data_IF_420064058077
#
_entry.id   IF_420064058077
#
_cell.length_a   1.000
_cell.length_b   1.000
_cell.length_c   1.000
_cell.angle_alpha   90.00
_cell.angle_beta   90.00
_cell.angle_gamma   90.00
#
_symmetry.space_group_name_H-M   'P 1'
#
loop_
_entity.id
_entity.type
_entity.pdbx_description
1 polymer ?
#
# COMPACT_ATOMS: atom_id res chain seq x y z
N UNK A 1 13.22 10.48 31.88
CA UNK A 1 12.11 10.14 31.49
C UNK A 1 12.84 9.01 30.83
N UNK A 2 12.02 7.73 31.15
CA UNK A 2 12.91 6.31 30.23
C UNK A 2 12.15 5.73 29.90
N UNK A 3 11.91 4.85 28.89
CA UNK A 3 11.16 3.97 28.19
C UNK A 3 9.93 3.08 28.63
N UNK A 4 9.93 2.63 30.11
CA UNK A 4 9.14 2.24 30.59
C UNK A 4 8.13 3.32 31.55
N UNK A 5 7.95 4.67 31.68
CA UNK A 5 7.13 5.62 31.70
C UNK A 5 6.61 6.11 30.23
N UNK A 6 7.70 5.87 29.63
CA UNK A 6 6.25 6.15 28.43
C UNK A 6 5.53 5.39 27.67
N UNK A 7 5.44 3.94 27.96
CA UNK A 7 5.01 2.92 27.61
C UNK A 7 4.18 2.35 28.39
N UNK A 8 3.92 2.96 29.91
CA UNK A 8 3.21 2.32 30.76
C UNK A 8 1.77 2.16 30.90
N UNK A 9 0.79 3.14 29.52
CA UNK A 9 -0.33 2.96 29.86
C UNK A 9 -0.61 1.86 28.51
N UNK A 10 0.20 1.05 27.66
CA UNK A 10 0.52 0.44 26.52
C UNK A 10 0.71 -1.03 27.04
N UNK A 11 -0.11 -2.00 26.07
CA UNK A 11 0.58 -3.36 26.27
C UNK A 11 1.18 -3.87 24.99
N UNK A 12 2.28 -4.55 25.14
CA UNK A 12 3.18 -5.14 23.85
C UNK A 12 2.46 -5.88 23.17
N UNK A 13 2.09 -6.34 22.09
CA UNK A 13 1.97 -6.67 20.78
C UNK A 13 2.19 -8.42 20.77
N UNK A 14 3.98 -8.08 21.24
CA UNK A 14 5.06 -9.56 21.34
C UNK A 14 5.49 -9.09 22.28
N UNK A 15 5.88 -10.35 23.07
CA UNK A 15 6.69 -10.54 24.19
C UNK A 15 8.21 -11.08 24.38
N UNK A 16 9.12 -11.39 24.17
CA UNK A 16 10.25 -11.96 23.98
C UNK A 16 11.64 -11.47 24.93
N UNK A 17 12.04 -12.74 24.96
CA UNK A 17 13.18 -12.82 25.98
C UNK A 17 14.45 -11.50 25.66
N UNK A 18 14.49 -10.82 24.29
CA UNK A 18 15.31 -9.78 24.31
C UNK A 18 14.89 -8.07 23.34
N UNK A 19 13.16 -9.00 23.09
CA UNK A 19 12.47 -8.13 22.54
C UNK A 19 11.03 -7.63 23.32
N UNK A 20 10.53 -6.42 23.45
CA UNK A 20 9.17 -6.40 22.89
C UNK A 20 8.67 -5.64 21.86
N UNK A 21 7.23 -5.90 21.23
CA UNK A 21 6.81 -5.25 20.34
C UNK A 21 5.38 -4.61 20.40
N UNK A 22 5.58 -3.70 20.24
CA UNK A 22 4.39 -2.45 20.55
C UNK A 22 3.62 -1.78 19.15
N UNK A 23 2.20 -1.69 19.47
CA UNK A 23 1.59 -1.01 18.11
C UNK A 23 0.69 0.09 18.61
N UNK A 24 1.37 1.18 17.88
CA UNK A 24 0.62 2.22 18.45
C UNK A 24 0.59 3.70 18.06
N UNK A 25 -0.79 4.45 17.50
CA UNK A 25 -0.78 4.97 16.80
C UNK A 25 -0.70 4.64 15.70
N UNK A 26 -1.28 3.42 15.00
CA UNK A 26 -0.73 2.82 13.57
C UNK A 26 0.58 2.73 12.97
N UNK A 27 1.39 2.52 14.62
CA UNK A 27 3.11 2.32 13.95
C UNK A 27 3.44 1.20 15.23
N UNK A 28 4.30 0.77 14.64
CA UNK A 28 5.37 -0.11 15.20
C UNK A 28 6.14 -0.23 15.84
N UNK A 29 6.61 -0.36 16.95
CA UNK A 29 8.08 -0.08 17.95
C UNK A 29 8.36 -0.80 18.60
N UNK A 30 9.68 -1.57 18.51
CA UNK A 30 10.54 -3.00 19.59
C UNK A 30 11.15 -2.24 20.48
N UNK A 31 11.37 -2.70 21.66
CA UNK A 31 12.15 -2.25 22.75
C UNK A 31 12.87 -3.05 22.79
N UNK A 32 13.81 -2.90 23.12
CA UNK A 32 15.04 -4.34 23.06
C UNK A 32 16.20 -3.78 23.56
N UNK A 33 17.19 -4.46 23.80
CA UNK A 33 18.59 -4.89 24.16
C UNK A 33 19.54 -4.28 23.08
N UNK A 34 20.26 -3.44 22.93
CA UNK A 34 21.13 -3.79 21.89
C UNK A 34 22.86 -4.17 22.72
N UNK A 35 23.28 -3.67 24.03
CA UNK A 35 23.73 -3.84 25.03
C UNK A 35 23.56 -4.27 26.19
N UNK A 36 24.66 -4.96 27.14
CA UNK A 36 24.08 -5.01 28.55
C UNK A 36 23.86 -3.83 29.37
N UNK A 37 22.42 -3.85 30.08
CA UNK A 37 21.85 -2.89 30.38
C UNK A 37 21.74 -1.39 29.81
N UNK A 38 21.69 -1.72 28.76
CA UNK A 38 21.17 -0.71 27.45
C UNK A 38 19.72 -0.76 26.61
N UNK A 39 18.97 0.09 26.89
CA UNK A 39 17.47 0.39 25.99
C UNK A 39 17.08 1.02 25.29
N UNK A 40 16.95 0.31 23.82
CA UNK A 40 16.52 0.95 23.05
C UNK A 40 14.84 0.43 22.09
N UNK A 41 14.94 1.72 21.36
CA UNK A 41 13.25 2.29 20.85
C UNK A 41 13.54 1.84 19.34
N UNK A 42 13.73 0.70 18.42
CA UNK A 42 13.65 0.68 17.38
C UNK A 42 11.74 1.14 16.46
N UNK A 43 11.77 2.23 15.95
CA UNK A 43 10.80 2.41 15.31
C UNK A 43 11.07 1.79 13.68
N UNK A 44 9.32 0.59 13.28
CA UNK A 44 9.84 0.04 12.07
C UNK A 44 9.62 0.59 11.11
N UNK A 45 8.81 1.77 11.12
CA UNK A 45 8.71 2.35 9.89
C UNK A 45 9.93 2.70 8.95
N UNK A 46 10.91 3.60 9.71
CA UNK A 46 11.98 3.83 9.46
C UNK A 46 13.01 2.76 9.64
N UNK A 47 13.30 2.26 9.92
CA UNK A 47 13.76 0.78 11.05
C UNK A 47 15.26 2.41 11.71
N UNK A 48 14.78 2.97 12.23
CA UNK A 48 15.39 4.03 13.01
C UNK A 48 15.01 4.14 14.44
N UNK A 49 16.30 4.75 15.15
CA UNK A 49 15.91 4.57 16.95
C UNK A 49 15.61 5.75 17.24
N UNK A 50 14.48 5.57 18.28
CA UNK A 50 14.31 6.65 18.93
C UNK A 50 14.81 6.95 20.45
N UNK A 51 15.09 7.95 21.17
CA UNK A 51 15.07 8.21 22.85
C UNK A 51 13.99 8.01 23.30
N UNK A 52 14.10 7.91 24.53
CA UNK A 52 12.23 7.97 25.57
C UNK A 52 11.71 9.22 24.78
N UNK A 53 12.70 10.22 24.52
CA UNK A 53 11.74 11.80 24.20
C UNK A 53 11.25 11.26 22.87
N UNK A 54 11.93 11.07 21.96
CA UNK A 54 11.13 11.01 20.37
C UNK A 54 10.21 10.11 20.92
N UNK A 55 10.51 9.04 21.10
CA UNK A 55 9.08 8.27 21.25
C UNK A 55 7.88 8.71 21.68
N UNK A 56 8.21 9.49 23.24
CA UNK A 56 6.84 10.03 23.51
C UNK A 56 6.06 10.82 22.56
N UNK A 57 7.16 11.66 22.19
CA UNK A 57 6.75 12.90 21.04
C UNK A 57 5.51 11.83 19.98
N UNK A 58 5.98 10.83 19.60
CA UNK A 58 5.85 9.82 18.69
C UNK A 58 4.78 9.18 18.43
N UNK A 59 4.22 8.90 20.22
CA UNK A 59 3.15 8.60 20.70
C UNK A 59 1.94 9.41 21.52
N UNK A 60 2.27 10.65 20.85
CA UNK A 60 1.86 11.95 21.67
C UNK A 60 1.30 10.98 23.11
N UNK A 61 2.63 10.52 23.54
CA UNK A 61 2.60 10.48 24.79
C UNK A 61 1.64 11.56 26.03
N UNK A 62 -0.14 11.29 26.75
CA UNK A 62 -0.25 11.71 27.85
C UNK A 62 1.24 12.07 28.93
N UNK A 63 2.22 13.04 28.48
CA UNK A 63 2.46 13.47 30.10
C UNK A 63 1.84 13.03 31.46
N UNK A 64 1.50 12.06 31.77
CA UNK A 64 0.91 11.87 33.20
C UNK A 64 2.09 12.81 33.94
N UNK A 65 1.74 13.80 34.84
CA UNK A 65 1.99 14.33 36.10
C UNK A 65 1.91 13.21 37.15
N UNK A 66 2.40 12.00 37.55
CA UNK A 66 3.04 11.46 38.12
C UNK A 66 3.44 12.02 39.36
N UNK A 67 2.40 11.92 39.83
CA UNK A 67 2.53 12.13 41.77
C UNK A 67 4.04 11.80 41.76
N UNK A 68 4.96 12.15 42.84
CA UNK A 68 6.31 11.97 43.23
C UNK A 68 5.86 10.79 43.39
N UNK A 69 5.79 9.44 43.74
CA UNK A 69 5.83 8.07 43.66
C UNK A 69 6.16 7.35 42.79
N UNK A 70 7.27 6.87 42.76
CA UNK A 70 7.86 6.11 42.12
C UNK A 70 8.06 5.65 40.85
N UNK A 71 10.04 6.14 40.62
CA UNK A 71 10.33 6.04 39.14
C UNK A 71 10.17 4.72 38.65
N UNK A 72 9.65 4.26 37.47
CA UNK A 72 9.00 3.00 37.28
C UNK A 72 10.87 2.37 36.54
N UNK A 73 10.73 1.12 36.75
CA UNK A 73 11.78 0.64 36.48
C UNK A 73 12.34 0.68 35.08
N UNK A 74 13.15 0.52 34.43
CA UNK A 74 13.50 0.68 33.40
C UNK A 74 13.51 -0.82 32.91
N UNK A 75 13.02 -1.23 31.43
CA UNK A 75 13.27 -2.83 31.02
C UNK A 75 14.05 -3.08 31.11
N UNK A 76 14.48 -4.94 31.16
CA UNK A 76 15.21 -5.30 31.21
C UNK A 76 14.92 -6.91 30.51
N UNK A 77 16.13 -7.15 30.11
CA UNK A 77 15.87 -8.44 28.64
C UNK A 77 17.18 -9.52 29.11
N UNK A 78 17.12 -10.65 29.28
CA UNK A 78 17.85 -12.03 29.19
C UNK A 78 19.08 -11.80 28.79
N UNK A 79 18.74 -11.58 27.39
CA UNK A 79 19.76 -11.62 25.83
C UNK A 79 19.67 -9.79 25.18
N UNK A 80 20.78 -10.11 24.49
CA UNK A 80 21.13 -8.62 24.01
C UNK A 80 21.01 -8.80 22.69
N UNK A 81 20.53 -8.01 21.62
CA UNK A 81 20.71 -8.49 20.19
C UNK A 81 20.95 -7.03 19.72
N UNK A 82 22.02 -6.75 18.58
CA UNK A 82 22.39 -5.58 18.06
C UNK A 82 20.79 -5.56 16.88
N UNK A 83 21.10 -4.07 17.06
CA UNK A 83 20.06 -3.65 15.88
C UNK A 83 19.91 -4.26 14.64
N UNK A 84 21.16 -4.75 13.58
CA UNK A 84 21.27 -5.40 12.39
C UNK A 84 20.86 -6.71 12.85
N UNK A 85 20.88 -7.31 13.59
CA UNK A 85 20.38 -9.17 14.40
C UNK A 85 19.13 -8.68 14.45
N UNK A 86 18.40 -8.00 15.15
CA UNK A 86 17.53 -7.66 15.45
C UNK A 86 16.67 -7.01 13.71
N UNK A 87 16.94 -6.82 12.95
CA UNK A 87 16.35 -6.19 11.66
C UNK A 87 16.55 -7.30 10.86
N UNK A 88 17.67 -8.42 10.67
CA UNK A 88 17.72 -9.85 10.32
C UNK A 88 16.78 -10.88 10.70
N UNK A 89 16.64 -10.77 11.95
CA UNK A 89 15.12 -11.23 12.68
C UNK A 89 14.17 -11.35 12.26
N UNK A 90 13.84 -10.17 12.33
CA UNK A 90 12.38 -9.56 11.62
C UNK A 90 12.07 -10.03 10.21
N UNK A 91 12.68 -9.96 9.07
CA UNK A 91 13.29 -9.91 8.05
C UNK A 91 13.21 -11.58 7.90
N UNK A 92 13.55 -12.37 8.78
CA UNK A 92 13.51 -14.06 8.31
C UNK A 92 13.77 -14.57 6.93
N UNK A 93 14.92 -13.75 6.58
CA UNK A 93 15.39 -14.21 5.30
C UNK A 93 16.86 -15.09 4.66
N UNK A 94 15.83 -16.39 3.97
CA UNK A 94 16.99 -16.99 3.39
C UNK A 94 17.68 -16.62 2.14
N UNK A 95 18.96 -17.41 1.38
CA UNK A 95 19.24 -16.84 0.02
C UNK A 95 18.13 -16.95 -1.28
N UNK A 96 18.19 -15.30 -1.72
CA UNK A 96 17.17 -15.38 -2.65
C UNK A 96 17.44 -16.07 -3.99
N UNK A 97 16.02 -16.20 -4.62
CA UNK A 97 15.49 -15.87 -5.93
C UNK A 97 16.60 -15.39 -7.08
N UNK A 98 16.43 -13.65 -6.94
CA UNK A 98 17.08 -13.00 -7.44
C UNK A 98 17.64 -11.91 -6.12
N UNK A 99 18.05 -10.59 -6.76
CA UNK A 99 18.83 -9.84 -5.90
C UNK A 99 17.60 -9.26 -5.25
N UNK A 100 16.37 -9.30 -5.40
CA UNK A 100 15.17 -8.10 -4.85
C UNK A 100 14.02 -9.64 -4.37
N UNK A 101 13.67 -10.52 -4.95
CA UNK A 101 13.03 -11.45 -4.75
C UNK A 101 14.05 -12.67 -3.83
N UNK A 102 13.33 -12.83 -2.42
CA UNK A 102 13.41 -13.55 -1.29
C UNK A 102 12.25 -14.70 -0.93
N UNK A 103 13.21 -15.42 0.23
CA UNK A 103 11.92 -16.69 0.95
C UNK A 103 12.21 -16.48 2.33
N UNK A 104 11.18 -16.32 3.21
CA UNK A 104 11.58 -16.46 4.53
C UNK A 104 11.77 -17.59 5.31
N UNK A 105 12.19 -17.85 6.13
CA UNK A 105 13.00 -19.14 6.81
C UNK A 105 11.99 -20.18 7.17
N UNK A 106 11.07 -19.24 8.43
CA UNK A 106 10.16 -20.15 8.72
C UNK A 106 8.97 -19.78 7.91
N UNK A 107 8.52 -19.35 7.53
CA UNK A 107 7.18 -19.16 6.49
C UNK A 107 7.10 -19.98 5.46
N UNK A 108 8.25 -19.69 4.67
CA UNK A 108 8.42 -20.63 3.21
C UNK A 108 7.58 -19.64 2.58
N UNK A 109 7.01 -18.35 2.75
CA UNK A 109 6.39 -17.39 2.01
C UNK A 109 7.70 -16.88 1.12
N UNK A 110 7.33 -16.33 -0.18
CA UNK A 110 7.93 -15.45 -1.17
C UNK A 110 7.94 -14.14 -0.63
N UNK A 111 9.10 -13.21 -1.53
CA UNK A 111 8.41 -11.93 -1.56
C UNK A 111 9.59 -11.22 -1.99
N UNK A 112 9.62 -9.61 -2.22
CA UNK A 112 10.13 -8.88 -2.66
C UNK A 112 10.70 -7.76 -1.84
N UNK A 113 12.15 -7.40 -1.64
CA UNK A 113 12.39 -6.29 -1.00
C UNK A 113 11.73 -4.83 -1.32
N UNK A 114 10.96 -4.34 -0.92
CA UNK A 114 11.08 -2.81 -0.92
C UNK A 114 12.19 -1.96 -0.41
N UNK A 115 12.25 -0.97 -1.54
CA UNK A 115 13.46 0.07 -1.30
C UNK A 115 12.91 1.36 -1.30
N UNK A 116 13.94 2.08 -0.46
CA UNK A 116 13.30 3.98 -0.67
C UNK A 116 13.74 4.28 -1.77
N UNK A 117 12.47 5.46 -2.16
CA UNK A 117 12.62 5.68 -3.58
C UNK A 117 13.75 6.79 -3.87
N UNK A 118 14.64 7.82 -3.19
CA UNK A 118 15.85 8.27 -3.63
C UNK A 118 17.06 7.04 -3.53
N UNK A 119 17.03 5.94 -2.84
CA UNK A 119 18.17 5.26 -2.23
C UNK A 119 17.60 3.63 -2.63
N UNK A 120 18.25 3.31 -3.79
CA UNK A 120 17.64 1.72 -4.31
C UNK A 120 18.33 0.86 -3.54
N UNK A 121 19.42 1.14 -2.57
CA UNK A 121 20.09 -0.21 -1.84
C UNK A 121 19.54 -0.06 -0.15
N UNK A 122 18.41 0.99 0.13
CA UNK A 122 18.04 1.12 1.65
C UNK A 122 16.97 0.54 1.73
N UNK A 123 16.53 -1.30 1.90
CA UNK A 123 15.95 -1.32 2.05
C UNK A 123 14.91 -0.95 2.94
N UNK A 124 13.34 -0.74 2.86
CA UNK A 124 12.46 -0.26 4.08
C UNK A 124 11.41 -1.52 4.41
N UNK A 125 10.68 -2.27 3.54
CA UNK A 125 10.10 -3.34 3.79
C UNK A 125 10.02 -4.51 3.19
N UNK A 126 9.38 -6.06 3.14
CA UNK A 126 9.17 -6.76 2.52
C UNK A 126 7.95 -7.32 2.28
N UNK A 127 7.65 -7.62 1.03
CA UNK A 127 6.01 -7.66 0.39
C UNK A 127 6.03 -9.12 0.23
N UNK A 128 5.69 -10.02 1.14
CA UNK A 128 5.44 -11.36 1.32
C UNK A 128 4.06 -11.99 0.23
N UNK A 129 4.09 -12.98 -0.17
CA UNK A 129 3.26 -14.01 -0.82
C UNK A 129 3.52 -15.66 -0.33
N UNK A 130 2.40 -16.12 0.24
CA UNK A 130 2.18 -18.01 0.36
C UNK A 130 2.78 -18.21 -1.30
N UNK A 131 3.58 -18.94 -1.27
CA UNK A 131 3.16 -19.43 -2.55
C UNK A 131 1.90 -20.67 -3.62
N UNK A 132 1.63 -21.28 -2.80
CA UNK A 132 0.29 -22.10 -2.92
C UNK A 132 -0.64 -21.32 -2.86
N UNK A 133 -1.16 -20.18 -1.53
CA UNK A 133 -2.29 -20.01 -1.41
C UNK A 133 -2.45 -18.81 -2.12
N UNK A 134 -1.55 -17.95 -2.85
CA UNK A 134 -1.56 -16.68 -3.30
C UNK A 134 -1.90 -15.53 -2.19
N UNK A 135 -1.65 -15.79 -1.25
CA UNK A 135 -2.42 -14.47 0.16
C UNK A 135 -0.82 -14.18 0.33
N UNK A 136 -1.25 -12.52 0.42
CA UNK A 136 0.14 -11.55 0.52
C UNK A 136 -0.11 -10.91 1.60
N UNK A 137 0.66 -10.00 2.18
CA UNK A 137 0.70 -9.32 3.25
C UNK A 137 2.02 -8.41 2.96
N UNK A 138 2.20 -7.09 3.68
CA UNK A 138 3.24 -6.07 3.87
C UNK A 138 4.09 -6.40 5.17
N UNK A 139 5.05 -6.47 5.21
CA UNK A 139 5.37 -7.47 6.78
C UNK A 139 5.85 -6.34 7.74
N UNK A 140 6.03 -4.90 7.46
CA UNK A 140 6.16 -3.54 8.24
C UNK A 140 4.66 -2.56 7.95
N UNK A 141 4.79 -2.03 8.37
CA UNK A 141 3.66 -0.43 8.24
C UNK A 141 3.99 0.37 7.40
N UNK A 142 5.59 0.63 6.51
CA UNK A 142 5.88 1.29 5.53
C UNK A 142 4.98 0.91 4.61
N UNK A 143 4.34 1.45 4.22
CA UNK A 143 4.09 1.65 2.61
C UNK A 143 4.56 2.62 1.86
N UNK A 144 5.66 3.03 2.21
CA UNK A 144 5.99 5.03 1.03
C UNK A 144 7.28 3.96 0.89
N UNK A 145 7.38 3.09 0.01
CA UNK A 145 8.54 2.10 -0.55
C UNK A 145 8.02 0.95 -1.83
N UNK A 146 9.18 0.92 -2.86
CA UNK A 146 8.73 0.24 -4.12
C UNK A 146 9.88 -0.75 -4.31
N UNK A 147 9.60 -2.02 -4.88
CA UNK A 147 9.96 -2.64 -5.55
C UNK A 147 10.04 -2.38 -7.17
N UNK A 148 11.14 -2.06 -7.74
CA UNK A 148 11.09 -2.12 -9.72
C UNK A 148 12.02 -3.34 -10.17
N UNK A 149 12.19 -4.04 -11.30
CA UNK A 149 12.46 -4.77 -11.80
C UNK A 149 12.47 -3.89 -13.13
N UNK A 150 13.18 -4.49 -14.06
CA UNK A 150 14.01 -3.97 -15.76
C UNK A 150 13.23 -2.53 -15.76
N UNK A 151 14.07 -1.37 -14.63
CA UNK A 151 14.39 -0.31 -14.32
C UNK A 151 15.21 0.25 -15.71
N UNK A 152 16.80 -0.69 -16.05
CA UNK A 152 16.95 -0.43 -16.80
C UNK A 152 16.88 -0.45 -18.47
N UNK A 153 15.84 -1.46 -18.49
CA UNK A 153 15.38 -1.27 -19.98
C UNK A 153 14.56 -0.46 -20.34
N UNK A 154 15.00 -0.06 -22.09
CA UNK A 154 14.27 0.88 -22.45
C UNK A 154 12.69 0.51 -23.01
N UNK A 155 11.88 1.01 -22.03
CA UNK A 155 10.56 0.46 -23.06
C UNK A 155 9.50 1.84 -23.14
N UNK A 156 8.44 1.64 -23.73
CA UNK A 156 7.98 2.60 -23.85
C UNK A 156 6.45 2.12 -23.21
N UNK A 157 6.68 1.29 -22.43
CA UNK A 157 5.19 0.61 -21.20
C UNK A 157 6.62 0.61 -19.75
N UNK A 158 5.53 0.95 -18.58
CA UNK A 158 5.59 1.27 -17.65
C UNK A 158 4.21 -0.02 -16.74
N UNK A 159 4.62 -1.37 -15.76
CA UNK A 159 3.68 -1.50 -15.71
C UNK A 159 3.84 -1.18 -13.90
N UNK A 160 2.65 -1.20 -13.46
CA UNK A 160 2.29 -1.07 -11.92
C UNK A 160 1.51 -2.18 -11.32
N UNK A 161 1.90 -2.51 -10.17
CA UNK A 161 0.83 -3.56 -9.61
C UNK A 161 1.21 -3.01 -8.19
N UNK A 162 0.14 -3.54 -7.26
CA UNK A 162 0.25 -3.66 -5.39
C UNK A 162 0.04 -5.26 -5.14
N UNK A 163 0.33 -6.33 -6.18
CA UNK A 163 0.39 -7.79 -5.84
C UNK A 163 1.16 -8.06 -5.98
N UNK A 164 2.56 -8.92 -5.10
CA UNK A 164 3.60 -9.40 -4.95
C UNK A 164 3.24 -10.85 -6.74
N UNK A 165 2.47 -11.07 -6.38
CA UNK A 165 2.04 -12.83 -7.39
C UNK A 165 2.03 -12.28 -8.65
N UNK A 166 1.71 -11.09 -8.63
CA UNK A 166 1.34 -10.10 -9.96
C UNK A 166 2.34 -9.78 -10.34
N UNK A 167 3.20 -9.07 -9.73
CA UNK A 167 4.48 -8.73 -9.80
C UNK A 167 6.06 -9.93 -10.15
N UNK A 168 5.57 -11.17 -9.13
CA UNK A 168 6.03 -12.31 -10.05
C UNK A 168 5.89 -12.62 -11.29
N UNK A 169 4.78 -12.90 -11.70
CA UNK A 169 4.72 -12.95 -13.23
C UNK A 169 4.93 -12.49 -14.25
N UNK A 170 5.19 -11.26 -13.57
CA UNK A 170 5.85 -9.80 -14.91
C UNK A 170 7.55 -10.17 -14.62
N UNK A 171 7.78 -10.19 -13.62
CA UNK A 171 9.20 -11.02 -13.53
C UNK A 171 9.82 -12.37 -14.40
N UNK A 172 8.90 -12.62 -14.24
CA UNK A 172 8.72 -14.45 -15.04
C UNK A 172 8.58 -13.85 -16.89
N UNK A 173 8.36 -12.68 -17.24
CA UNK A 173 7.94 -12.56 -18.79
C UNK A 173 9.20 -12.21 -19.60
N UNK A 174 9.81 -13.34 -20.15
CA UNK A 174 11.17 -13.40 -21.10
C UNK A 174 10.99 -12.71 -22.41
N UNK A 175 9.75 -12.23 -23.05
CA UNK A 175 9.69 -12.10 -24.22
C UNK A 175 9.66 -10.60 -24.78
N UNK A 176 8.77 -9.80 -23.27
CA UNK A 176 8.78 -8.41 -22.97
C UNK A 176 9.12 -7.74 -21.89
N UNK A 177 10.50 -7.72 -21.85
CA UNK A 177 10.70 -6.91 -20.38
C UNK A 177 10.53 -5.20 -20.08
N UNK A 178 9.40 -4.90 -19.39
CA UNK A 178 9.22 -4.08 -19.32
C UNK A 178 9.18 -3.40 -17.64
N UNK A 179 9.38 -1.79 -17.54
CA UNK A 179 9.69 -1.81 -16.19
C UNK A 179 8.58 -1.68 -15.68
N UNK A 180 8.60 -2.24 -14.59
CA UNK A 180 7.50 -2.93 -13.99
C UNK A 180 7.42 -2.59 -11.87
N UNK A 181 6.87 -1.70 -11.71
CA UNK A 181 6.82 -1.85 -9.96
C UNK A 181 5.91 -1.95 -9.22
N UNK A 182 5.87 -2.63 -8.23
CA UNK A 182 5.56 -3.21 -7.28
C UNK A 182 5.18 -1.94 -6.27
N UNK A 183 4.34 -1.77 -5.75
CA UNK A 183 4.14 -0.44 -4.50
C UNK A 183 2.86 -1.25 -3.54
N UNK A 184 3.38 -1.17 -2.54
CA UNK A 184 2.32 -1.26 -1.15
C UNK A 184 1.08 -0.61 -1.13
N UNK A 185 1.19 0.78 -1.60
CA UNK A 185 0.14 1.70 -1.69
C UNK A 185 0.18 2.90 -2.65
N UNK A 186 -0.75 3.18 -3.19
CA UNK A 186 -1.13 4.53 -3.61
C UNK A 186 -1.00 5.41 -3.12
N UNK A 187 0.24 5.76 -2.41
CA UNK A 187 0.70 6.83 -1.66
C UNK A 187 1.44 8.25 -2.92
N UNK A 188 0.87 9.34 -2.78
CA UNK A 188 1.01 10.58 -3.61
C UNK A 188 2.35 10.98 -4.26
N UNK A 189 3.32 9.86 -3.10
CA UNK A 189 4.93 10.25 -3.38
C UNK A 189 5.26 8.93 -4.27
N UNK A 190 4.87 7.78 -3.86
CA UNK A 190 4.88 6.57 -4.61
C UNK A 190 4.51 6.84 -6.53
N UNK A 191 3.05 7.57 -6.68
CA UNK A 191 2.25 7.58 -7.75
C UNK A 191 2.81 9.01 -8.60
N UNK A 192 3.79 9.53 -7.97
CA UNK A 192 4.52 10.74 -8.38
C UNK A 192 5.68 10.26 -8.83
N UNK A 193 6.60 9.41 -8.44
CA UNK A 193 7.38 8.55 -8.97
C UNK A 193 6.81 7.88 -9.92
N UNK A 194 6.26 7.36 -10.26
CA UNK A 194 5.88 6.38 -11.23
C UNK A 194 5.22 6.88 -12.43
N UNK A 195 4.72 7.78 -12.36
CA UNK A 195 3.98 9.09 -12.99
C UNK A 195 4.96 9.75 -13.91
N UNK A 196 6.06 10.38 -13.41
CA UNK A 196 7.92 10.99 -13.53
C UNK A 196 8.16 10.04 -14.20
N UNK A 197 8.47 8.80 -14.00
CA UNK A 197 8.96 7.69 -14.78
C UNK A 197 8.63 7.68 -16.26
N UNK A 198 7.07 7.16 -16.11
CA UNK A 198 6.68 7.23 -17.52
C UNK A 198 6.42 8.32 -18.85
N UNK A 199 6.59 9.73 -17.80
CA UNK A 199 6.70 10.56 -18.56
C UNK A 199 7.85 11.24 -19.32
N UNK A 200 8.89 10.72 -18.14
CA UNK A 200 10.14 10.58 -19.08
C UNK A 200 10.51 10.24 -20.50
N UNK A 201 9.71 8.93 -20.72
CA UNK A 201 10.05 7.62 -21.55
C UNK A 201 8.77 8.08 -22.32
N UNK A 202 7.95 8.64 -22.20
CA UNK A 202 6.97 8.57 -23.22
C UNK A 202 6.26 7.24 -22.97
N UNK A 203 6.46 6.88 -22.17
CA UNK A 203 5.79 5.50 -21.57
C UNK A 203 4.07 5.23 -21.39
N UNK A 204 3.31 4.36 -22.02
CA UNK A 204 2.52 4.24 -21.39
C UNK A 204 2.22 3.34 -20.23
N UNK A 205 1.17 3.77 -19.08
CA UNK A 205 1.56 3.14 -17.47
C UNK A 205 0.20 1.85 -17.57
N UNK A 206 0.30 0.30 -17.48
CA UNK A 206 -0.44 -0.48 -17.64
C UNK A 206 -0.91 -0.62 -16.00
N UNK A 207 -1.86 -0.57 -15.46
CA UNK A 207 -2.22 -1.04 -14.13
C UNK A 207 -2.54 -2.20 -13.98
N UNK A 208 -1.83 -3.21 -13.36
CA UNK A 208 -1.87 -4.66 -12.74
C UNK A 208 -2.91 -4.38 -11.76
N UNK A 209 -4.07 -5.33 -11.40
CA UNK A 209 -5.00 -5.13 -10.51
C UNK A 209 -5.40 -5.91 -9.50
N UNK A 210 -5.41 -7.21 -9.72
CA UNK A 210 -6.15 -8.36 -9.31
C UNK A 210 -7.24 -8.08 -8.46
N UNK A 211 -6.76 -8.07 -7.17
CA UNK A 211 -7.54 -7.41 -6.17
C UNK A 211 -7.57 -6.29 -5.65
N UNK A 212 -6.34 -5.31 -6.04
CA UNK A 212 -6.06 -3.99 -5.54
C UNK A 212 -6.86 -2.92 -6.06
N UNK A 213 -8.49 -2.73 -6.63
CA UNK A 213 -8.83 -1.93 -7.19
C UNK A 213 -9.34 -0.68 -6.02
N UNK A 214 -8.94 -1.03 -5.03
CA UNK A 214 -8.98 0.66 -4.47
C UNK A 214 -7.37 1.25 -4.55
N UNK A 215 -6.54 0.55 -4.55
CA UNK A 215 -5.07 1.28 -4.80
C UNK A 215 -5.27 1.80 -6.93
N UNK A 216 -5.71 0.99 -7.38
CA UNK A 216 -5.37 1.32 -8.87
C UNK A 216 -6.61 2.50 -8.94
N UNK A 217 -8.15 2.53 -8.20
CA UNK A 217 -8.56 4.06 -8.27
C UNK A 217 -8.10 5.20 -7.64
N UNK A 218 -7.44 4.97 -6.58
CA UNK A 218 -6.24 5.94 -6.02
C UNK A 218 -5.37 6.76 -6.82
N UNK A 219 -4.17 5.40 -7.62
CA UNK A 219 -3.66 5.61 -8.64
C UNK A 219 -4.10 6.81 -10.03
N UNK A 220 -5.55 6.45 -10.20
CA UNK A 220 -5.93 6.85 -11.23
C UNK A 220 -6.34 8.33 -10.84
N UNK A 221 -7.24 8.51 -9.93
CA UNK A 221 -7.44 9.85 -9.18
C UNK A 221 -6.36 10.83 -9.49
N UNK A 222 -4.94 10.42 -8.55
CA UNK A 222 -3.85 10.81 -9.03
C UNK A 222 -2.81 11.09 -10.27
N UNK A 223 -3.23 10.24 -11.22
CA UNK A 223 -2.88 10.54 -12.43
C UNK A 223 -3.58 11.44 -13.19
N UNK A 224 -4.78 11.81 -12.97
CA UNK A 224 -5.44 12.51 -13.67
C UNK A 224 -5.27 13.87 -12.81
N UNK A 225 -5.24 13.98 -11.23
CA UNK A 225 -4.35 15.39 -11.12
C UNK A 225 -3.31 15.57 -11.75
N UNK A 226 -2.24 15.04 -12.01
CA UNK A 226 -0.45 15.20 -11.95
C UNK A 226 -0.84 15.68 -13.71
N UNK A 227 -1.96 14.79 -14.46
CA UNK A 227 -2.04 15.38 -15.88
C UNK A 227 -2.51 16.74 -16.16
N UNK A 228 -3.22 17.58 -14.75
CA UNK A 228 -4.07 18.95 -14.68
C UNK A 228 -4.82 18.67 -15.83
N UNK A 229 -6.07 17.68 -16.17
CA UNK A 229 -7.53 17.48 -16.58
C UNK A 229 -8.14 18.78 -15.50
N UNK A 230 -9.18 19.13 -16.31
CA UNK A 230 -9.84 20.07 -15.64
C UNK A 230 -11.03 19.13 -15.03
N UNK A 231 -11.71 17.92 -15.71
CA UNK A 231 -13.03 17.18 -15.01
C UNK A 231 -11.44 15.86 -14.28
N UNK A 232 -12.15 16.40 -12.78
CA UNK A 232 -10.84 15.69 -12.03
C UNK A 232 -11.41 14.97 -11.46
N UNK A 233 -11.22 13.78 -10.46
CA UNK A 233 -11.83 12.79 -10.14
C UNK A 233 -11.10 12.41 -8.27
N UNK A 234 -12.03 12.41 -7.12
CA UNK A 234 -11.16 12.17 -6.19
C UNK A 234 -11.89 10.89 -5.46
N UNK A 235 -11.37 10.23 -4.58
CA UNK A 235 -11.48 8.80 -4.16
C UNK A 235 -11.81 8.46 -2.83
N UNK A 236 -13.12 8.45 -2.46
CA UNK A 236 -13.40 8.30 -0.81
C UNK A 236 -13.95 6.44 -0.76
N UNK A 237 -13.05 5.94 -0.05
CA UNK A 237 -13.76 4.82 0.72
C UNK A 237 -13.97 4.68 2.05
N UNK A 238 -15.66 4.20 2.45
CA UNK A 238 -15.34 3.41 3.45
C UNK A 238 -14.91 1.47 3.45
N UNK A 239 -15.05 1.10 4.62
CA UNK A 239 -14.44 -0.27 3.98
C UNK A 239 -15.93 -1.11 2.96
N UNK A 240 -17.03 -0.52 2.95
CA UNK A 240 -17.79 -1.50 1.48
C UNK A 240 -18.40 -0.56 0.55
N UNK A 241 -17.78 0.66 1.08
CA UNK A 241 -18.54 1.62 -0.17
C UNK A 241 -17.45 2.69 -1.08
N UNK A 242 -17.18 2.72 -2.05
CA UNK A 242 -16.28 3.62 -2.57
C UNK A 242 -17.27 4.81 -3.22
N UNK A 243 -17.03 5.82 -3.36
CA UNK A 243 -17.51 7.29 -3.63
C UNK A 243 -16.50 7.92 -4.60
N UNK A 244 -16.76 8.18 -5.69
CA UNK A 244 -15.92 9.41 -6.27
C UNK A 244 -16.64 10.62 -6.94
N UNK A 245 -15.87 11.61 -6.17
CA UNK A 245 -16.29 12.95 -6.67
C UNK A 245 -15.81 12.99 -7.99
N UNK A 246 -17.01 13.56 -8.35
CA UNK A 246 -16.92 13.80 -10.10
C UNK A 246 -16.81 15.64 -10.20
N UNK A 247 -15.59 16.28 -9.80
CA UNK A 247 -15.12 17.54 -9.56
C UNK A 247 -15.35 18.47 -11.38
N UNK A 248 -15.89 19.50 -11.51
CA UNK A 248 -16.44 19.97 -12.85
C UNK A 248 -16.68 19.06 -13.90
N UNK A 249 -17.48 17.95 -13.35
CA UNK A 249 -18.25 17.32 -14.29
C UNK A 249 -19.63 17.60 -14.97
N UNK A 250 -19.54 17.86 -16.10
CA UNK A 250 -21.59 17.96 -16.90
C UNK A 250 -22.27 16.94 -15.82
N UNK A 251 -23.08 17.55 -15.09
CA UNK A 251 -24.01 16.13 -14.45
C UNK A 251 -24.86 15.28 -15.43
N UNK A 252 -25.15 15.97 -16.76
CA UNK A 252 -25.86 15.08 -17.57
C UNK A 252 -24.43 13.95 -18.35
N UNK A 253 -23.03 14.22 -18.22
CA UNK A 253 -22.29 13.14 -18.41
C UNK A 253 -22.08 12.32 -17.56
N UNK A 254 -22.29 12.78 -16.15
CA UNK A 254 -22.16 11.62 -15.46
C UNK A 254 -23.31 10.70 -15.46
N UNK A 255 -24.93 11.30 -15.05
CA UNK A 255 -25.81 10.57 -15.58
C UNK A 255 -25.79 9.42 -16.81
N UNK A 256 -25.12 9.72 -17.54
CA UNK A 256 -24.70 8.97 -19.47
C UNK A 256 -23.69 8.07 -18.86
N UNK A 257 -22.52 8.55 -18.05
CA UNK A 257 -21.45 7.41 -17.28
C UNK A 257 -22.25 6.04 -16.59
N UNK A 258 -23.03 6.74 -15.32
CA UNK A 258 -23.96 6.04 -14.63
C UNK A 258 -24.55 4.86 -15.16
N UNK A 259 -25.85 5.40 -16.21
CA UNK A 259 -26.54 4.58 -16.69
C UNK A 259 -25.36 3.56 -17.63
N UNK A 260 -24.56 3.74 -18.34
CA UNK A 260 -23.58 2.55 -18.99
C UNK A 260 -23.30 1.57 -18.43
N UNK A 261 -22.49 2.23 -17.18
CA UNK A 261 -21.89 1.06 -16.23
C UNK A 261 -22.89 0.20 -16.19
N UNK A 262 -23.77 0.81 -15.34
CA UNK A 262 -25.12 0.07 -14.51
C UNK A 262 -25.72 -1.00 -15.50
N UNK A 263 -25.67 -0.77 -16.79
CA UNK A 263 -26.37 -1.61 -17.85
C UNK A 263 -25.33 -2.22 -18.68
N UNK A 264 -23.66 -2.23 -18.02
CA UNK A 264 -22.95 -3.15 -18.45
C UNK A 264 -22.98 -4.49 -17.28
N UNK A 265 -23.35 -3.67 -16.21
CA UNK A 265 -23.14 -4.91 -15.29
C UNK A 265 -24.17 -5.75 -15.12
N UNK A 266 -25.49 -5.22 -15.87
CA UNK A 266 -26.55 -6.09 -15.75
C UNK A 266 -26.78 -7.04 -16.97
N UNK A 267 -25.81 -6.61 -17.67
CA UNK A 267 -25.64 -7.35 -18.89
C UNK A 267 -24.64 -8.46 -18.50
N UNK A 268 -23.45 -7.87 -17.77
CA UNK A 268 -22.82 -9.26 -17.07
C UNK A 268 -23.60 -10.38 -16.36
N UNK A 269 -24.16 -9.78 -15.59
CA UNK A 269 -24.97 -10.62 -14.30
C UNK A 269 -25.70 -11.63 -15.28
N UNK A 270 -26.56 -11.13 -16.16
CA UNK A 270 -27.60 -11.94 -17.10
C UNK A 270 -26.96 -12.98 -17.74
N UNK A 271 -25.84 -12.60 -18.13
CA UNK A 271 -25.18 -13.73 -19.01
C UNK A 271 -24.37 -14.70 -18.01
N UNK A 272 -24.26 -14.39 -16.61
CA UNK A 272 -23.97 -15.85 -15.84
C UNK A 272 -24.85 -16.20 -14.71
N UNK A 273 -25.96 -15.41 -14.73
CA UNK A 273 -26.88 -15.98 -13.53
C UNK A 273 -28.47 -16.12 -14.32
N UNK A 274 -28.82 -15.96 -15.61
CA UNK A 274 -29.85 -15.83 -15.93
C UNK A 274 -31.10 -14.56 -15.60
N UNK A 275 -32.18 -14.28 -16.44
CA UNK A 275 -32.73 -13.61 -16.04
C UNK A 275 -33.12 -13.59 -14.65
N UNK A 276 -32.36 -12.29 -13.83
CA UNK A 276 -32.32 -11.80 -12.65
C UNK A 276 -32.84 -10.80 -12.54
N UNK A 277 -33.68 -10.14 -11.03
CA UNK A 277 -33.91 -8.71 -10.97
C UNK A 277 -32.61 -7.94 -10.97
N UNK A 278 -32.94 -6.60 -11.81
CA UNK A 278 -32.04 -5.74 -12.22
C UNK A 278 -31.22 -5.29 -10.70
N UNK A 279 -30.22 -5.83 -10.34
CA UNK A 279 -29.27 -5.04 -9.20
C UNK A 279 -28.71 -3.84 -9.32
N UNK A 280 -29.51 -2.58 -8.66
CA UNK A 280 -28.73 -1.59 -8.75
C UNK A 280 -27.15 -1.57 -8.21
N UNK A 281 -26.09 -0.98 -8.62
CA UNK A 281 -24.61 -0.84 -7.79
C UNK A 281 -24.38 0.04 -7.96
N UNK A 282 -24.62 0.89 -8.79
CA UNK A 282 -24.25 2.48 -9.14
C UNK A 282 -25.29 3.40 -8.28
N UNK A 283 -24.97 4.66 -7.69
CA UNK A 283 -25.47 5.49 -6.94
C UNK A 283 -24.96 6.90 -7.70
N UNK A 284 -26.12 7.68 -7.92
CA UNK A 284 -25.77 9.13 -8.20
C UNK A 284 -26.18 9.98 -7.32
N UNK A 285 -25.15 10.75 -6.68
CA UNK A 285 -25.72 11.43 -5.36
C UNK A 285 -25.14 13.25 -5.42
N UNK A 286 -25.72 14.31 -5.19
CA UNK A 286 -25.53 15.42 -5.23
C UNK A 286 -25.39 16.26 -3.87
N UNK A 287 -24.26 16.90 -3.51
CA UNK A 287 -24.22 17.46 -2.21
C UNK A 287 -23.54 18.38 -2.80
N UNK A 288 -24.19 20.35 -1.98
CA UNK A 288 -23.14 21.19 -2.71
C UNK A 288 -23.15 21.24 -4.01
N UNK A 289 -23.60 21.14 -4.78
CA UNK A 289 -23.68 21.08 -6.30
C UNK A 289 -22.52 20.35 -6.79
N UNK A 290 -21.83 19.92 -6.05
CA UNK A 290 -21.19 18.32 -6.67
C UNK A 290 -21.71 17.17 -6.74
N UNK A 291 -21.34 16.28 -7.80
CA UNK A 291 -21.85 15.20 -8.04
C UNK A 291 -20.50 13.95 -7.48
N UNK A 292 -21.71 12.44 -6.79
CA UNK A 292 -20.63 11.83 -6.42
C UNK A 292 -21.45 10.40 -6.79
N UNK A 293 -20.41 9.75 -7.54
CA UNK A 293 -20.99 7.95 -8.27
C UNK A 293 -20.14 7.50 -6.92
N UNK A 294 -21.52 6.62 -6.67
CA UNK A 294 -20.88 5.82 -5.32
C UNK A 294 -21.48 4.68 -5.63
N UNK A 295 -20.73 3.50 -5.14
CA UNK A 295 -20.96 2.19 -5.56
C UNK A 295 -20.35 1.36 -4.50
N UNK A 296 -20.13 -0.23 -4.85
CA UNK A 296 -19.28 -1.29 -3.34
C UNK A 296 -18.37 -1.67 -4.20
N UNK A 297 -17.45 -1.32 -2.75
CA UNK A 297 -16.30 -2.08 -3.19
C UNK A 297 -15.86 -3.28 -3.62
N UNK A 298 -16.07 -4.12 -4.85
CA UNK A 298 -16.33 -5.06 -5.54
C UNK A 298 -15.01 -5.06 -6.53
N UNK A 299 -14.38 -5.62 -7.09
CA UNK A 299 -13.59 -5.86 -8.27
C UNK A 299 -14.56 -5.69 -9.89
N UNK A 300 -16.09 -6.04 -9.73
CA UNK A 300 -16.72 -6.45 -11.16
C UNK A 300 -17.20 -4.48 -11.57
N UNK A 301 -17.00 -4.05 -9.94
CA UNK A 301 -17.66 -2.73 -10.17
C UNK A 301 -16.87 -1.34 -10.33
N UNK A 302 -15.49 -1.99 -9.79
CA UNK A 302 -14.03 -1.38 -10.55
C UNK A 302 -13.91 -1.47 -12.15
N UNK A 303 -14.07 -2.88 -12.41
CA UNK A 303 -13.47 -3.12 -13.47
C UNK A 303 -14.30 -2.35 -14.72
N UNK A 304 -15.68 -2.34 -14.67
CA UNK A 304 -16.61 -1.88 -15.26
C UNK A 304 -16.51 -0.10 -15.14
N UNK A 305 -15.87 0.36 -13.84
CA UNK A 305 -15.85 1.62 -13.90
C UNK A 305 -14.67 2.12 -14.51
N UNK A 306 -13.19 1.22 -14.65
CA UNK A 306 -12.08 1.41 -15.32
C UNK A 306 -12.37 1.57 -16.97
N UNK A 307 -13.39 0.38 -17.22
CA UNK A 307 -13.66 0.51 -18.93
C UNK A 307 -14.53 1.47 -19.38
N UNK A 308 -15.49 2.08 -18.85
CA UNK A 308 -16.10 3.58 -19.09
C UNK A 308 -15.19 4.52 -18.64
N UNK A 309 -14.72 5.09 -17.82
CA UNK A 309 -13.68 5.97 -17.64
C UNK A 309 -12.88 6.53 -17.98
N UNK A 310 -11.61 5.27 -18.47
CA UNK A 310 -10.79 6.07 -19.13
C UNK A 310 -10.93 6.39 -20.11
N UNK A 311 -11.82 5.68 -21.62
CA UNK A 311 -12.37 6.09 -22.47
C UNK A 311 -12.77 7.10 -23.03
N UNK A 312 -14.14 7.39 -21.61
CA UNK A 312 -14.68 9.08 -21.26
C UNK A 312 -13.74 9.99 -21.60
N UNK A 313 -12.25 9.88 -21.08
CA UNK A 313 -11.03 10.68 -21.15
C UNK A 313 -10.55 10.78 -22.01
N UNK A 314 -10.47 9.77 -22.71
CA UNK A 314 -9.74 9.79 -24.42
C UNK A 314 -8.33 9.65 -24.03
N UNK A 315 -8.26 8.93 -22.95
CA UNK A 315 -6.83 8.34 -22.38
C UNK A 315 -6.00 7.28 -22.93
N UNK A 316 -4.65 7.61 -23.84
CA UNK A 316 -4.52 6.25 -24.20
C UNK A 316 -2.73 6.17 -23.82
N UNK A 317 -2.38 6.71 -22.97
CA UNK A 317 -1.08 6.59 -22.47
C UNK A 317 -1.34 5.97 -20.84
N UNK A 318 -2.57 5.48 -20.19
CA UNK A 318 -3.08 4.46 -19.41
C UNK A 318 -3.72 3.58 -19.75
N UNK A 319 -3.46 2.15 -19.11
CA UNK A 319 -4.48 0.96 -19.72
C UNK A 319 -4.63 0.13 -18.39
N UNK A 320 -5.92 -0.61 -18.02
CA UNK A 320 -6.71 -0.95 -16.83
C UNK A 320 -6.60 -2.70 -17.28
N UNK A 321 -5.86 -3.01 -16.51
CA UNK A 321 -5.37 -5.16 -16.66
C UNK A 321 -5.83 -5.38 -15.79
N UNK A 322 -7.26 -6.47 -15.74
CA UNK A 322 -7.84 -7.39 -14.72
C UNK A 322 -7.00 -8.40 -14.71
N UNK A 323 -6.39 -8.65 -13.34
CA UNK A 323 -5.81 -10.17 -14.03
C UNK A 323 -6.05 -11.53 -12.77
#
# INVERSE_FOLDING_TARGET
MNYSEVLNPYQPLETGDFMYRYYINDREYIIYSPERNKISCLELFDFKDLSAYQLSVSIQAKVQVQSESEELKEFSFDHVCSKEDLIAYLFDITEGKTEIRKVRKVSNNEGYFLFELKSAHKIRNFYQFNPESKEYQLVFDNDICCAAIYEDVTSDVVNVCWNPVIFSILEGQTEQQNTSYLLPSSNPILCAHVCKKAQERNARINLYVGKNGMEALLFFSYYIASKGIEKSISIFSDSKQVTVEMDRWNPVTVVKLMSKMQKTINDKLRKQFGEEDELTIYRLESVAGKSFLAFQNHPLAIDVFFRNIIPLYGLENIEYIEM
#
